data_IF_155178382092
#
_entry.id   IF_155178382092
#
_cell.length_a   1.000
_cell.length_b   1.000
_cell.length_c   1.000
_cell.angle_alpha   90.00
_cell.angle_beta   90.00
_cell.angle_gamma   90.00
#
_symmetry.space_group_name_H-M   'P 1'
#
loop_
_entity.id
_entity.type
_entity.pdbx_description
1 polymer ?
#
# COMPACT_ATOMS: atom_id res chain seq x y z
N UNK A 1 55.51 -57.37 -24.57
CA UNK A 1 53.67 -56.92 -24.37
C UNK A 1 53.31 -56.50 -23.88
N UNK A 2 53.09 -55.40 -24.40
CA UNK A 2 52.00 -53.98 -23.46
C UNK A 2 50.61 -53.71 -23.91
N UNK A 3 50.28 -53.78 -22.76
CA UNK A 3 48.53 -53.20 -22.40
C UNK A 3 48.67 -52.01 -21.93
N UNK A 4 48.04 -50.85 -22.57
CA UNK A 4 47.54 -49.59 -22.63
C UNK A 4 46.17 -49.33 -22.24
N UNK A 5 45.78 -49.28 -20.68
CA UNK A 5 44.25 -49.22 -20.83
C UNK A 5 44.51 -47.95 -20.63
N UNK A 6 43.29 -47.30 -21.41
CA UNK A 6 42.89 -45.87 -21.95
C UNK A 6 42.42 -45.74 -19.95
N UNK A 7 42.56 -44.30 -20.08
CA UNK A 7 42.09 -43.93 -18.69
C UNK A 7 40.77 -42.92 -19.59
N UNK A 8 39.46 -43.42 -19.41
CA UNK A 8 38.23 -42.45 -19.65
C UNK A 8 37.90 -41.26 -18.76
N UNK A 9 38.44 -39.92 -19.00
CA UNK A 9 38.16 -39.02 -17.93
C UNK A 9 36.73 -38.43 -18.51
N UNK A 10 35.78 -38.89 -17.48
CA UNK A 10 34.10 -38.17 -17.34
C UNK A 10 34.43 -36.96 -16.51
N UNK A 11 34.16 -35.93 -18.21
CA UNK A 11 33.59 -34.72 -17.64
C UNK A 11 32.40 -34.40 -17.13
N UNK A 12 32.05 -34.71 -15.71
CA UNK A 12 30.84 -34.28 -14.98
C UNK A 12 30.44 -32.66 -15.05
N UNK A 13 29.99 -32.19 -16.25
CA UNK A 13 29.34 -31.36 -16.82
C UNK A 13 28.40 -30.62 -15.54
N UNK A 14 28.85 -30.20 -14.46
CA UNK A 14 27.88 -29.47 -13.36
C UNK A 14 26.81 -28.13 -14.27
N UNK A 15 25.58 -28.48 -14.52
CA UNK A 15 24.25 -27.42 -15.32
C UNK A 15 24.27 -26.41 -13.74
N UNK A 16 24.81 -25.61 -13.47
CA UNK A 16 24.37 -24.15 -12.71
C UNK A 16 22.79 -23.83 -13.08
N UNK A 17 21.78 -24.61 -12.89
CA UNK A 17 20.64 -24.19 -12.96
C UNK A 17 20.69 -22.97 -12.20
N UNK A 18 20.59 -21.85 -12.60
CA UNK A 18 20.34 -20.39 -12.06
C UNK A 18 19.06 -20.38 -12.14
N UNK A 19 18.48 -20.76 -11.06
CA UNK A 19 16.87 -20.34 -10.40
C UNK A 19 17.03 -18.79 -10.39
N UNK A 20 16.68 -18.28 -11.42
CA UNK A 20 15.96 -16.49 -11.63
C UNK A 20 14.71 -17.03 -10.66
N UNK A 21 15.05 -16.55 -9.30
CA UNK A 21 14.01 -15.90 -8.96
C UNK A 21 13.05 -14.76 -8.97
N UNK A 22 12.27 -15.17 -9.47
CA UNK A 22 11.38 -14.31 -9.94
C UNK A 22 11.73 -12.88 -8.76
N UNK A 23 11.92 -12.06 -8.87
CA UNK A 23 11.39 -11.42 -7.92
C UNK A 23 10.26 -10.57 -8.01
N UNK A 24 9.54 -10.82 -7.47
CA UNK A 24 8.42 -10.12 -7.39
C UNK A 24 8.67 -9.05 -6.95
N UNK A 25 8.29 -8.28 -7.57
CA UNK A 25 8.41 -6.83 -7.46
C UNK A 25 8.40 -5.89 -6.51
N UNK A 26 9.03 -6.01 -5.93
CA UNK A 26 8.89 -4.83 -4.86
C UNK A 26 8.49 -3.46 -5.84
N UNK A 27 7.24 -2.39 -4.97
CA UNK A 27 7.39 -1.31 -5.54
C UNK A 27 8.73 -0.38 -5.37
N UNK A 28 8.24 0.49 -6.82
CA UNK A 28 9.66 1.44 -7.05
C UNK A 28 10.08 1.92 -5.48
N UNK A 29 11.47 2.17 -5.55
CA UNK A 29 12.14 2.57 -4.23
C UNK A 29 11.55 4.18 -4.12
N UNK A 30 11.26 4.86 -5.24
CA UNK A 30 10.61 6.33 -5.10
C UNK A 30 9.51 5.97 -6.33
N UNK A 31 8.51 6.37 -5.91
CA UNK A 31 7.53 6.89 -6.74
C UNK A 31 6.18 7.77 -6.03
N UNK A 32 5.93 8.95 -7.51
CA UNK A 32 4.98 9.68 -7.08
C UNK A 32 4.09 9.35 -7.52
N UNK A 33 2.84 9.24 -6.95
CA UNK A 33 1.50 9.13 -7.43
C UNK A 33 -0.22 10.10 -7.60
N UNK A 34 -0.18 10.84 -8.31
CA UNK A 34 -0.93 11.79 -8.37
C UNK A 34 -2.72 11.04 -8.53
N UNK A 35 -3.42 11.65 -7.77
CA UNK A 35 -5.11 10.92 -7.67
C UNK A 35 -5.76 12.09 -7.96
N UNK A 36 -6.93 11.80 -8.61
CA UNK A 36 -7.83 13.06 -8.70
C UNK A 36 -9.00 12.35 -7.63
N UNK A 37 -10.09 12.40 -6.97
CA UNK A 37 -10.78 12.13 -5.56
C UNK A 37 -12.19 12.95 -6.21
N UNK A 38 -12.87 11.43 -6.75
CA UNK A 38 -14.29 12.21 -7.01
C UNK A 38 -15.60 12.01 -5.74
N UNK A 39 -16.47 12.62 -6.00
CA UNK A 39 -17.83 11.84 -5.64
C UNK A 39 -19.17 11.81 -6.43
N UNK A 40 -19.26 10.25 -6.55
CA UNK A 40 -20.94 11.11 -8.02
C UNK A 40 -20.18 11.21 -9.33
N UNK A 41 -18.92 11.28 -9.11
CA UNK A 41 -18.52 11.48 -10.74
C UNK A 41 -17.98 13.22 -10.61
N UNK A 42 -18.35 13.93 -9.46
CA UNK A 42 -18.00 15.17 -9.08
C UNK A 42 -16.76 15.73 -8.72
N UNK A 43 -15.54 15.63 -9.20
CA UNK A 43 -14.15 16.18 -8.52
C UNK A 43 -14.07 16.64 -7.47
N UNK A 44 -13.91 16.52 -6.29
CA UNK A 44 -13.55 17.04 -5.03
C UNK A 44 -12.34 17.70 -4.63
N UNK A 45 -11.09 16.52 -5.32
CA UNK A 45 -9.98 16.89 -4.03
C UNK A 45 -8.89 16.27 -5.29
N UNK A 46 -7.72 16.58 -5.24
CA UNK A 46 -6.44 15.92 -6.10
C UNK A 46 -5.31 15.11 -4.61
N UNK A 47 -5.18 14.12 -4.92
CA UNK A 47 -4.18 14.04 -3.98
C UNK A 47 -2.99 13.12 -4.30
N UNK A 48 -1.79 13.44 -3.70
CA UNK A 48 -0.54 13.36 -4.17
C UNK A 48 0.01 12.16 -2.94
N UNK A 49 0.81 11.31 -3.59
CA UNK A 49 1.28 10.20 -2.80
C UNK A 49 3.12 10.52 -3.01
N UNK A 50 3.62 10.25 -2.15
CA UNK A 50 5.12 9.73 -2.34
C UNK A 50 5.51 8.80 -1.31
N UNK A 51 6.34 7.89 -2.08
CA UNK A 51 6.70 6.85 -1.51
C UNK A 51 8.03 6.55 -1.66
N UNK A 52 8.52 6.66 -0.78
CA UNK A 52 10.45 6.59 -0.50
C UNK A 52 10.49 5.33 0.17
N UNK A 53 11.78 4.12 -0.41
CA UNK A 53 11.96 3.44 0.79
C UNK A 53 13.56 3.39 0.11
N UNK A 54 14.57 2.68 1.13
CA UNK A 54 15.88 2.83 0.74
C UNK A 54 15.81 0.84 0.64
N UNK A 55 15.09 -0.18 0.91
CA UNK A 55 14.92 -1.59 1.20
C UNK A 55 14.97 -1.98 2.82
N UNK A 56 14.69 -0.56 3.57
CA UNK A 56 14.82 -1.52 4.86
C UNK A 56 14.15 -0.62 5.42
N UNK A 57 14.34 0.66 5.34
CA UNK A 57 13.11 2.00 6.12
C UNK A 57 12.32 2.13 4.57
N UNK A 58 10.98 2.91 4.98
CA UNK A 58 10.17 3.56 4.27
C UNK A 58 9.67 4.87 4.53
N UNK A 59 9.16 5.84 3.96
CA UNK A 59 8.72 6.66 4.30
C UNK A 59 7.08 7.21 3.07
N UNK A 60 6.06 6.81 3.71
CA UNK A 60 5.04 7.74 2.77
C UNK A 60 4.32 9.20 3.07
N UNK A 61 3.73 9.94 2.38
CA UNK A 61 3.50 10.86 2.29
C UNK A 61 2.30 11.24 1.41
N UNK A 62 1.21 11.53 2.07
CA UNK A 62 -0.19 11.68 1.30
C UNK A 62 -0.14 12.86 1.71
N UNK A 63 -0.62 13.77 0.21
CA UNK A 63 -1.03 15.22 0.59
C UNK A 63 -2.60 15.79 -0.36
N UNK A 64 -3.68 16.18 0.48
CA UNK A 64 -4.60 15.81 -0.05
C UNK A 64 -5.15 17.82 -0.63
N UNK A 65 -5.35 18.04 -1.58
CA UNK A 65 -5.77 19.57 -2.01
C UNK A 65 -7.09 19.87 -1.83
N UNK A 66 -7.93 19.83 -1.53
CA UNK A 66 -9.47 20.48 -2.38
C UNK A 66 -9.86 21.07 -3.83
N UNK A 67 -10.59 20.74 -4.72
CA UNK A 67 -10.90 21.69 -5.22
C UNK A 67 -12.21 22.37 -5.42
N UNK A 68 -12.00 23.66 -5.77
CA UNK A 68 -13.36 24.75 -5.81
C UNK A 68 -13.76 24.62 -4.54
N UNK A 69 -14.39 24.76 -4.01
CA UNK A 69 -15.05 25.12 -2.47
C UNK A 69 -14.68 24.50 -1.85
N UNK A 70 -13.88 23.58 -1.28
CA UNK A 70 -13.08 22.54 -0.59
C UNK A 70 -12.07 22.77 -0.70
N UNK A 71 -11.56 23.69 -1.67
CA UNK A 71 -9.68 23.99 -1.25
C UNK A 71 -9.98 25.11 -0.06
N UNK A 72 -10.85 26.32 -0.05
CA UNK A 72 -11.00 26.52 1.62
C UNK A 72 -11.06 25.84 2.75
N UNK A 73 -11.26 24.57 2.48
CA UNK A 73 -10.50 23.83 3.96
C UNK A 73 -9.27 23.62 3.96
N UNK A 74 -8.45 23.91 3.42
CA UNK A 74 -6.94 23.77 3.72
C UNK A 74 -6.83 22.56 3.05
N UNK A 75 -5.12 22.08 3.34
CA UNK A 75 -4.48 20.98 3.10
C UNK A 75 -4.53 19.92 4.13
N UNK A 76 -4.52 18.18 3.91
CA UNK A 76 -4.68 17.40 4.99
C UNK A 76 -2.92 16.64 4.50
N UNK A 77 -2.23 16.35 5.42
CA UNK A 77 -1.34 15.67 5.35
C UNK A 77 -0.95 15.08 5.48
N UNK A 78 -0.92 13.43 5.51
CA UNK A 78 -0.14 11.95 5.99
C UNK A 78 0.85 12.17 5.96
N UNK A 79 1.74 11.74 7.35
CA UNK A 79 2.86 10.91 6.74
C UNK A 79 2.38 9.56 7.65
N UNK A 80 3.05 8.32 6.84
CA UNK A 80 3.77 7.17 7.67
C UNK A 80 4.90 6.43 7.14
N UNK A 81 6.07 6.42 8.33
CA UNK A 81 7.32 6.11 8.29
C UNK A 81 7.49 4.73 8.82
N UNK A 82 8.15 3.98 8.18
CA UNK A 82 8.40 2.75 9.14
C UNK A 82 9.27 1.49 8.30
N UNK A 83 9.64 -0.01 8.76
CA UNK A 83 10.53 -0.95 7.95
C UNK A 83 9.71 -1.44 6.59
N UNK A 84 10.47 -1.93 5.99
CA UNK A 84 10.26 -2.66 4.92
C UNK A 84 10.65 -3.90 5.20
N UNK A 85 10.00 -5.18 5.54
CA UNK A 85 10.23 -6.20 5.25
C UNK A 85 9.65 -7.48 4.74
N UNK A 86 10.17 -8.46 4.40
CA UNK A 86 10.09 -9.73 3.84
C UNK A 86 8.55 -9.84 4.15
N UNK A 87 7.37 -9.76 4.97
CA UNK A 87 5.86 -9.44 5.00
C UNK A 87 5.46 -8.64 4.50
N UNK A 88 6.17 -7.36 4.45
CA UNK A 88 5.86 -6.10 3.79
C UNK A 88 5.77 -4.95 4.71
N UNK A 89 5.01 -3.85 4.97
CA UNK A 89 5.41 -2.80 5.90
C UNK A 89 4.98 -2.38 6.94
N UNK A 90 5.96 -2.13 7.94
CA UNK A 90 5.75 -2.42 9.49
C UNK A 90 5.85 -0.72 9.78
N UNK A 91 4.50 0.17 10.28
CA UNK A 91 5.02 1.32 10.45
C UNK A 91 5.42 1.29 11.93
N UNK A 92 6.49 2.25 12.18
CA UNK A 92 6.83 3.18 13.34
C UNK A 92 5.84 4.49 13.89
N UNK A 93 5.83 5.07 12.72
CA UNK A 93 5.09 6.22 12.90
C UNK A 93 4.02 6.68 11.94
N UNK A 94 2.80 7.22 12.68
CA UNK A 94 1.84 7.71 11.69
C UNK A 94 1.26 9.23 12.57
N UNK A 95 1.16 10.65 11.20
CA UNK A 95 0.67 11.14 11.70
C UNK A 95 -0.51 11.52 10.56
N UNK A 96 -2.00 12.73 10.44
CA UNK A 96 -2.41 13.26 10.33
C UNK A 96 -2.45 14.33 10.63
N UNK A 97 -2.24 15.46 9.49
CA UNK A 97 -2.06 17.15 10.44
C UNK A 97 -3.06 17.70 9.26
N UNK A 98 -4.00 18.41 9.47
CA UNK A 98 -4.83 18.79 9.34
C UNK A 98 -4.94 20.58 9.40
N UNK A 99 -5.05 21.49 8.17
CA UNK A 99 -5.36 22.90 8.59
C UNK A 99 -6.41 23.03 9.47
N UNK A 100 -6.49 23.82 10.94
CA UNK A 100 -6.98 24.03 11.94
C UNK A 100 -7.23 23.60 12.61
N UNK A 101 -6.88 21.99 12.52
CA UNK A 101 -7.14 20.85 13.47
C UNK A 101 -5.94 20.22 14.34
N UNK A 102 -6.27 19.65 15.47
CA UNK A 102 -5.21 18.59 16.32
C UNK A 102 -4.91 18.08 14.99
N UNK A 103 -3.26 17.92 15.37
CA UNK A 103 -2.51 16.32 14.67
C UNK A 103 -3.37 15.23 15.37
N UNK A 104 -3.25 14.06 14.39
CA UNK A 104 -3.36 12.70 15.03
C UNK A 104 -2.20 11.93 14.88
N UNK A 105 -1.55 11.31 15.23
CA UNK A 105 -0.72 10.43 15.77
C UNK A 105 -0.92 9.09 16.27
N UNK A 106 -0.15 8.19 15.82
CA UNK A 106 0.32 6.59 16.25
C UNK A 106 1.68 6.18 15.87
N UNK A 107 1.59 5.78 17.47
CA UNK A 107 3.58 5.36 17.20
C UNK A 107 3.68 3.77 17.57
N UNK A 108 3.95 3.28 16.91
CA UNK A 108 4.12 1.60 17.28
C UNK A 108 5.47 1.12 17.73
N UNK A 109 5.18 0.16 19.09
CA UNK A 109 6.17 -0.20 19.37
C UNK A 109 6.24 -1.77 19.56
N UNK A 110 6.67 -2.69 17.98
CA UNK A 110 7.03 -3.98 17.92
C UNK A 110 7.25 -4.54 19.06
N UNK A 111 8.75 -3.75 19.23
CA UNK A 111 9.32 -4.64 20.72
C UNK A 111 8.29 -4.78 21.79
N UNK A 112 7.84 -4.01 22.33
CA UNK A 112 6.88 -3.90 23.57
C UNK A 112 5.49 -4.34 22.86
N UNK A 113 5.22 -4.51 21.84
CA UNK A 113 3.96 -5.00 21.32
C UNK A 113 2.84 -4.05 21.96
N UNK A 114 3.28 -2.50 21.53
CA UNK A 114 1.97 -1.44 21.93
C UNK A 114 2.23 -0.82 21.01
N UNK A 115 0.76 0.05 20.90
CA UNK A 115 0.36 1.15 19.91
C UNK A 115 0.10 2.29 20.89
N UNK A 116 0.95 3.79 20.97
CA UNK A 116 0.11 4.91 21.55
C UNK A 116 -0.22 5.89 20.26
N UNK A 117 -1.50 5.94 20.81
CA UNK A 117 -2.62 6.83 19.88
C UNK A 117 -2.77 8.47 20.82
N UNK A 118 -2.57 8.79 20.00
CA UNK A 118 -2.98 10.94 20.36
C UNK A 118 -3.85 11.67 19.49
N UNK A 119 -4.87 11.98 19.98
CA UNK A 119 -5.31 12.78 19.45
C UNK A 119 -6.51 13.69 20.15
N UNK A 120 -6.06 14.77 20.58
CA UNK A 120 -6.62 15.86 21.10
C UNK A 120 -6.80 15.06 23.22
N UNK A 121 -6.21 15.46 24.25
CA UNK A 121 -6.40 14.68 25.10
C UNK A 121 -5.00 14.12 25.22
N UNK A 122 -4.43 12.95 26.46
CA UNK A 122 -3.17 12.30 26.92
C UNK A 122 -3.23 11.41 26.17
N UNK A 123 -2.11 11.27 25.23
CA UNK A 123 -1.81 9.71 24.97
C UNK A 123 -2.40 8.55 25.41
N UNK A 124 -3.39 7.34 25.02
CA UNK A 124 -3.53 6.76 25.34
C UNK A 124 -2.73 4.74 24.56
N UNK A 125 -2.28 4.21 25.22
CA UNK A 125 -1.28 3.68 24.87
C UNK A 125 -2.02 1.72 24.64
N UNK A 126 -2.01 1.04 23.47
CA UNK A 126 -3.12 -0.11 23.50
C UNK A 126 -2.33 -1.33 23.25
N UNK A 127 -2.35 -2.35 23.26
CA UNK A 127 -1.82 -3.70 22.93
C UNK A 127 -2.01 -4.02 21.30
N UNK A 128 -0.56 -3.90 20.22
CA UNK A 128 -0.20 -4.05 18.77
C UNK A 128 -0.60 -5.13 18.52
N UNK A 129 -1.82 -5.48 17.87
CA UNK A 129 -1.86 -6.86 17.07
C UNK A 129 -1.04 -7.05 15.83
N UNK A 130 -0.50 -8.30 15.60
CA UNK A 130 0.42 -8.55 14.61
C UNK A 130 0.18 -8.36 12.93
N UNK A 131 -1.30 -7.85 12.82
CA UNK A 131 -1.36 -7.39 11.77
C UNK A 131 -1.74 -5.98 11.62
N UNK A 132 -1.07 -5.25 12.34
CA UNK A 132 -0.93 -3.68 13.34
C UNK A 132 -0.60 -2.95 11.67
N UNK A 133 -1.20 -2.18 10.98
CA UNK A 133 -0.87 -1.15 10.38
C UNK A 133 -1.50 0.75 10.07
N UNK A 134 -1.08 1.11 10.14
CA UNK A 134 -1.68 2.61 9.61
C UNK A 134 -2.51 2.82 8.78
N UNK A 135 -3.32 4.09 8.76
CA UNK A 135 -4.74 4.15 7.88
C UNK A 135 -3.72 4.71 6.24
N UNK A 136 -2.19 5.01 6.41
CA UNK A 136 -2.03 5.55 5.19
C UNK A 136 -0.79 4.40 4.24
N UNK A 137 -0.18 3.52 4.94
CA UNK A 137 0.51 2.27 4.27
C UNK A 137 0.32 1.40 3.59
N UNK A 138 -1.31 0.77 4.30
CA UNK A 138 -1.52 -0.50 4.02
C UNK A 138 -2.23 -1.05 2.68
N UNK A 139 -2.36 0.46 2.21
CA UNK A 139 -3.08 0.00 0.49
C UNK A 139 -1.21 -0.34 -0.22
N UNK A 140 -0.11 0.21 0.36
CA UNK A 140 0.85 0.15 -0.56
C UNK A 140 1.35 -1.07 0.03
N UNK A 141 1.19 -1.95 0.88
CA UNK A 141 1.25 -3.15 1.63
C UNK A 141 0.59 -4.27 1.27
N UNK A 142 -0.41 -4.02 0.39
CA UNK A 142 -1.10 -4.99 -0.28
C UNK A 142 -0.49 -5.49 -1.61
N UNK A 143 0.66 -4.64 -1.86
CA UNK A 143 1.63 -4.49 -3.56
C UNK A 143 2.58 -5.94 -2.74
N UNK A 144 3.20 -5.86 -1.86
CA UNK A 144 3.46 -7.11 -0.87
C UNK A 144 3.32 -7.97 -0.63
N UNK A 145 1.50 -8.35 -1.11
CA UNK A 145 1.06 -9.43 -0.32
C UNK A 145 0.39 -9.88 -1.59
N UNK A 146 0.62 -9.37 -2.76
CA UNK A 146 -0.14 -9.63 -4.24
C UNK A 146 -1.11 -11.28 -4.19
N UNK A 147 -0.37 -11.90 -3.86
CA UNK A 147 -0.71 -13.63 -4.29
C UNK A 147 -1.85 -14.08 -2.90
N UNK A 148 -2.10 -13.43 -1.40
CA UNK A 148 -2.73 -13.54 -0.10
C UNK A 148 -4.33 -13.97 -0.85
N UNK A 149 -5.15 -14.46 -0.78
CA UNK A 149 -6.69 -14.95 -0.77
C UNK A 149 -6.83 -13.90 -0.71
N UNK A 150 -6.49 -13.59 0.87
CA UNK A 150 -7.20 -12.86 1.93
C UNK A 150 -5.85 -12.06 2.94
N UNK A 151 -6.10 -10.80 2.57
CA UNK A 151 -5.65 -10.06 3.68
C UNK A 151 -5.86 -9.24 4.91
N UNK A 152 -5.51 -9.27 6.27
CA UNK A 152 -6.25 -8.52 7.50
C UNK A 152 -5.41 -7.57 7.91
N UNK A 153 -5.76 -6.42 8.06
CA UNK A 153 -5.67 -5.38 8.42
C UNK A 153 -6.08 -4.66 9.75
N UNK A 154 -4.98 -4.53 10.91
CA UNK A 154 -5.95 -3.60 12.18
C UNK A 154 -5.16 -2.53 11.81
N UNK A 155 -6.15 -1.25 11.48
CA UNK A 155 -5.77 0.16 11.06
C UNK A 155 -5.70 1.17 12.27
N UNK A 156 -4.62 1.80 12.22
CA UNK A 156 -4.71 2.49 13.62
C UNK A 156 -4.34 4.39 12.69
N UNK A 157 -5.05 5.24 12.77
CA UNK A 157 -4.89 6.38 12.76
C UNK A 157 -4.93 7.56 13.77
N UNK A 158 -4.67 7.40 14.76
CA UNK A 158 -4.25 8.02 15.80
C UNK A 158 -5.70 8.45 16.83
N UNK A 159 -6.55 8.05 16.42
CA UNK A 159 -7.76 8.55 17.28
C UNK A 159 -8.29 7.52 17.19
N UNK A 160 -8.20 5.95 16.48
CA UNK A 160 -8.97 4.58 17.13
C UNK A 160 -8.11 3.39 16.06
N UNK A 161 -8.87 2.44 16.17
CA UNK A 161 -8.67 1.05 15.88
C UNK A 161 -9.50 1.24 14.84
N UNK A 162 -9.48 0.74 13.44
CA UNK A 162 -10.67 -0.11 12.62
C UNK A 162 -9.52 -1.46 12.05
N UNK A 163 -10.53 -2.53 12.44
CA UNK A 163 -10.06 -3.58 11.33
C UNK A 163 -10.70 -3.92 9.83
N UNK A 164 -9.74 -4.11 8.85
CA UNK A 164 -10.25 -4.30 7.72
C UNK A 164 -9.63 -5.52 6.94
N UNK A 165 -10.53 -6.37 6.82
CA UNK A 165 -9.95 -8.00 5.55
C UNK A 165 -10.60 -7.59 4.20
N UNK A 166 -9.64 -7.20 3.69
CA UNK A 166 -9.60 -7.81 1.88
C UNK A 166 -9.45 -8.88 1.55
N UNK A 167 -10.34 -9.53 0.26
CA UNK A 167 -10.31 -10.15 -0.42
C UNK A 167 -9.62 -10.22 -1.53
N UNK A 168 -8.56 -11.52 -2.15
CA UNK A 168 -8.29 -11.37 -3.57
C UNK A 168 -9.30 -11.18 -4.57
N UNK A 169 -10.26 -10.49 -5.47
CA UNK A 169 -11.00 -10.73 -6.30
C UNK A 169 -10.81 -11.72 -7.80
N UNK A 170 -9.46 -12.01 -7.60
CA UNK A 170 -8.12 -11.90 -8.88
C UNK A 170 -8.23 -10.62 -9.45
N UNK A 171 -7.56 -11.36 -11.23
CA UNK A 171 -7.40 -10.54 -12.13
C UNK A 171 -8.68 -9.87 -12.69
N UNK A 172 -8.38 -8.35 -13.20
CA UNK A 172 -9.10 -7.58 -13.70
C UNK A 172 -8.25 -6.48 -14.54
N UNK A 173 -9.20 -6.06 -15.86
CA UNK A 173 -8.80 -4.97 -16.45
C UNK A 173 -9.37 -3.12 -16.07
N UNK A 174 -8.15 -2.73 -15.75
CA UNK A 174 -8.40 -1.29 -15.04
C UNK A 174 -8.57 -0.03 -15.89
N UNK A 175 -9.09 1.03 -16.50
CA UNK A 175 -9.21 1.70 -17.43
C UNK A 175 -8.83 3.31 -16.59
N UNK A 176 -7.79 3.71 -16.08
CA UNK A 176 -7.93 5.22 -15.83
C UNK A 176 -7.09 6.33 -16.27
N UNK A 177 -6.93 7.60 -15.98
CA UNK A 177 -6.65 8.57 -17.08
C UNK A 177 -4.89 8.36 -17.02
N UNK A 178 -4.67 7.98 -16.42
CA UNK A 178 -2.94 7.66 -16.82
C UNK A 178 -2.88 6.73 -17.72
N UNK A 179 -3.91 5.39 -17.90
CA UNK A 179 -3.85 4.35 -18.63
C UNK A 179 -4.87 3.16 -18.76
N UNK A 180 -4.63 1.91 -19.06
CA UNK A 180 -5.07 0.84 -19.05
C UNK A 180 -4.11 -0.23 -18.94
N UNK A 181 -4.33 -0.95 -17.46
CA UNK A 181 -3.28 -1.12 -16.90
C UNK A 181 -4.31 -2.94 -16.36
N UNK A 182 -3.35 -4.71 -16.75
CA UNK A 182 -3.61 -5.35 -16.07
C UNK A 182 -3.14 -5.19 -14.47
N UNK A 183 -4.66 -5.91 -13.80
CA UNK A 183 -4.97 -5.34 -11.98
C UNK A 183 -4.76 -6.64 -11.57
N UNK A 184 -4.62 -6.67 -10.44
CA UNK A 184 -5.42 -7.67 -9.28
C UNK A 184 -5.79 -6.46 -8.92
N UNK A 185 -7.44 -6.98 -8.50
CA UNK A 185 -8.29 -6.20 -7.75
C UNK A 185 -8.44 -7.24 -6.02
N UNK A 186 -8.45 -6.63 -5.10
CA UNK A 186 -8.74 -6.59 -3.86
C UNK A 186 -10.11 -5.98 -3.03
N UNK A 187 -10.86 -6.45 -2.89
CA UNK A 187 -11.80 -5.62 -2.04
C UNK A 187 -12.69 -5.97 -0.55
N UNK A 188 -13.07 -5.56 0.13
CA UNK A 188 -14.35 -5.32 1.54
C UNK A 188 -15.27 -5.31 1.44
N UNK A 189 -15.77 -5.64 2.34
CA UNK A 189 -17.36 -5.64 2.62
C UNK A 189 -18.56 -6.17 1.55
N UNK A 190 -19.72 -5.87 1.77
CA UNK A 190 -20.76 -6.69 1.19
C UNK A 190 -21.24 -6.13 -0.24
N UNK A 191 -22.19 -6.29 -0.82
CA UNK A 191 -22.68 -5.48 -2.06
C UNK A 191 -23.26 -4.07 -2.28
N UNK A 192 -23.49 -4.03 -0.92
CA UNK A 192 -24.11 -2.69 -0.79
C UNK A 192 -23.27 -1.64 -0.15
N UNK A 193 -22.43 -1.98 0.74
CA UNK A 193 -21.02 -1.32 1.04
C UNK A 193 -19.79 -2.01 0.92
N UNK A 194 -19.45 -1.72 -0.18
CA UNK A 194 -18.06 -2.17 -0.56
C UNK A 194 -16.72 -1.43 -0.71
N UNK A 195 -15.81 -1.79 -0.37
CA UNK A 195 -14.31 -1.20 -0.83
C UNK A 195 -13.24 -2.11 -1.97
N UNK A 196 -13.02 -1.20 -3.13
CA UNK A 196 -12.02 -2.17 -4.00
C UNK A 196 -10.87 -1.45 -4.23
N UNK A 197 -9.56 -1.90 -4.40
CA UNK A 197 -8.92 -1.29 -5.40
C UNK A 197 -8.08 -2.06 -6.12
N UNK A 198 -7.67 -1.62 -6.89
CA UNK A 198 -7.06 -2.22 -8.44
C UNK A 198 -5.75 -1.38 -8.44
N UNK A 199 -4.82 -2.82 -8.82
CA UNK A 199 -3.01 -2.88 -8.14
C UNK A 199 -2.66 -2.76 -9.14
N UNK A 200 -2.05 -2.30 -10.13
CA UNK A 200 -1.37 -2.32 -11.44
C UNK A 200 -0.14 -3.72 -11.54
N UNK A 201 -0.16 -4.67 -11.94
CA UNK A 201 0.98 -5.34 -12.52
C UNK A 201 2.08 -4.76 -12.93
N UNK A 202 2.16 -4.21 -13.70
CA UNK A 202 3.41 -3.49 -14.54
C UNK A 202 3.93 -2.53 -13.62
N UNK A 203 3.45 -1.83 -13.07
CA UNK A 203 3.50 -1.16 -12.20
C UNK A 203 4.20 -1.39 -10.74
N UNK A 204 4.36 -3.05 -10.38
CA UNK A 204 5.45 -3.11 -9.19
C UNK A 204 3.57 -3.43 -8.37
N UNK A 205 2.92 -3.39 -8.99
CA UNK A 205 1.40 -3.54 -7.73
C UNK A 205 0.82 -2.31 -7.33
N UNK A 206 1.42 -1.19 -7.96
CA UNK A 206 0.86 -0.26 -7.33
C UNK A 206 -0.70 0.43 -7.14
N UNK A 207 -1.05 0.78 -6.46
CA UNK A 207 -2.93 1.38 -6.59
C UNK A 207 -2.94 2.05 -7.43
N UNK A 208 -3.73 2.31 -8.59
CA UNK A 208 -3.74 2.95 -9.62
C UNK A 208 -5.82 3.43 -9.59
N UNK A 209 -6.35 2.82 -9.03
CA UNK A 209 -7.60 3.20 -8.65
C UNK A 209 -8.52 2.18 -6.58
N UNK A 210 -8.82 3.14 -6.46
CA UNK A 210 -9.97 3.06 -5.29
C UNK A 210 -11.09 3.25 -5.42
N UNK A 211 -12.10 2.38 -5.35
CA UNK A 211 -13.65 2.79 -5.02
C UNK A 211 -14.52 2.28 -3.94
N UNK A 212 -14.66 3.11 -3.21
CA UNK A 212 -15.90 3.26 -2.09
C UNK A 212 -17.30 3.40 -2.44
N UNK A 213 -17.91 2.35 -2.25
CA UNK A 213 -19.24 2.18 -2.30
C UNK A 213 -20.14 2.17 -1.10
N UNK A 214 -20.87 3.33 -0.37
CA UNK A 214 -21.39 3.59 0.91
C UNK A 214 -23.05 2.80 0.45
N UNK A 215 -23.46 1.98 1.40
CA UNK A 215 -24.49 2.34 1.67
C UNK A 215 -26.19 2.43 1.00
N UNK A 216 -25.86 4.07 0.86
CA UNK A 216 -27.05 4.85 0.42
C UNK A 216 -26.71 5.04 -1.40
N UNK A 217 -25.38 3.96 -1.60
CA UNK A 217 -25.32 4.16 -3.40
C UNK A 217 -24.26 5.05 -3.43
N UNK A 218 -23.70 6.15 -2.79
CA UNK A 218 -22.89 7.13 -2.92
C UNK A 218 -21.29 6.24 -3.35
N UNK A 219 -21.00 6.59 -4.08
CA UNK A 219 -19.56 6.39 -4.40
C UNK A 219 -18.58 7.15 -4.15
N UNK A 220 -17.30 7.34 -3.41
CA UNK A 220 -16.32 7.50 -3.83
C UNK A 220 -15.36 6.72 -4.48
N UNK A 221 -14.51 7.94 -5.52
CA UNK A 221 -13.55 7.20 -6.40
C UNK A 221 -12.24 8.00 -6.50
N UNK A 222 -11.36 7.35 -6.24
CA UNK A 222 -9.73 8.00 -6.53
C UNK A 222 -9.07 7.44 -7.65
N UNK A 223 -8.99 7.49 -8.54
CA UNK A 223 -8.16 7.30 -10.24
C UNK A 223 -6.78 8.05 -10.01
N UNK A 224 -5.74 7.13 -10.59
CA UNK A 224 -4.39 7.60 -10.82
C UNK A 224 -4.56 8.39 -11.77
N UNK A 225 -3.90 9.85 -12.07
CA UNK A 225 -4.05 10.90 -13.23
C UNK A 225 -2.83 11.21 -13.70
N UNK A 226 -1.72 10.77 -12.49
CA UNK A 226 -0.42 11.21 -12.83
C UNK A 226 0.71 9.71 -12.20
N UNK A 227 1.53 8.88 -12.60
CA UNK A 227 2.54 8.58 -12.03
C UNK A 227 4.11 8.53 -12.72
N UNK A 228 4.76 9.10 -11.72
CA UNK A 228 6.27 9.12 -11.70
C UNK A 228 7.42 8.14 -10.98
N UNK A 229 7.89 7.88 -12.29
CA UNK A 229 8.85 6.87 -11.31
C UNK A 229 10.48 7.31 -11.51
N UNK A 230 11.45 7.72 -10.71
CA UNK A 230 12.60 7.56 -11.62
C UNK A 230 13.33 7.03 -12.38
#
# INVERSE_FOLDING_TARGET
MSNWSSLRIEVLGWLLACFAAAAWGAPPRQVELIYETSRNGITLAEVTYVLEHDGSNYQVTETTKGRGILALRGTTRRTSRGMVTPEGLKPVEFTDERTGRNTARASFDWKAKTVTLQYKGDPRTEPLPPNAHDRLAFLLDLAFAPQRREVVFDLFDGRGQSRHVYTNGGNDRVKVPVGEFDALRFFRGSADERSEVWLARELGYLPVRVLVTEKDGTRYEQVATKITTP
#
